data_IF_346480270057
#
_entry.id   IF_346480270057
#
_cell.length_a   1.000
_cell.length_b   1.000
_cell.length_c   1.000
_cell.angle_alpha   90.00
_cell.angle_beta   90.00
_cell.angle_gamma   90.00
#
_symmetry.space_group_name_H-M   'P 1'
#
loop_
_entity.id
_entity.type
_entity.pdbx_description
1 polymer ?
#
# COMPACT_ATOMS: atom_id res chain seq x y z
N UNK A 1 -15.66 12.51 -16.70
CA UNK A 1 -16.10 12.34 -15.22
C UNK A 1 -15.27 11.94 -14.40
N UNK A 2 -15.24 13.03 -13.39
CA UNK A 2 -14.46 13.18 -12.22
C UNK A 2 -14.50 12.35 -10.52
N UNK A 3 -15.60 11.35 -11.10
CA UNK A 3 -16.32 11.23 -9.92
C UNK A 3 -15.25 9.37 -9.69
N UNK A 4 -15.34 8.72 -10.29
CA UNK A 4 -15.02 7.00 -9.99
C UNK A 4 -13.72 7.22 -11.58
N UNK A 5 -12.37 7.19 -10.80
CA UNK A 5 -11.45 6.90 -12.41
C UNK A 5 -10.19 5.71 -11.77
N UNK A 6 -9.60 4.89 -12.78
CA UNK A 6 -8.65 4.71 -12.30
C UNK A 6 -7.30 5.58 -12.52
N UNK A 7 -6.60 5.70 -11.47
CA UNK A 7 -5.81 6.40 -11.67
C UNK A 7 -4.37 5.89 -12.15
N UNK A 8 -4.18 4.62 -12.18
CA UNK A 8 -3.26 4.21 -12.88
C UNK A 8 -2.49 2.66 -12.01
N UNK A 9 -1.40 1.96 -12.85
CA UNK A 9 -1.14 0.59 -12.67
C UNK A 9 0.63 1.00 -13.08
N UNK A 10 1.06 0.72 -11.99
CA UNK A 10 2.44 0.39 -11.94
C UNK A 10 3.31 -0.73 -11.53
N UNK A 11 3.97 -1.07 -12.92
CA UNK A 11 5.52 -2.03 -12.42
C UNK A 11 6.59 -1.25 -11.61
N UNK A 12 6.63 -2.13 -10.98
CA UNK A 12 7.76 -1.75 -10.33
C UNK A 12 8.89 -2.50 -10.48
N UNK A 13 10.27 -2.15 -10.83
CA UNK A 13 11.30 -2.97 -11.38
C UNK A 13 12.83 -2.96 -10.54
N UNK A 14 13.61 -3.56 -10.12
CA UNK A 14 14.80 -3.57 -9.53
C UNK A 14 15.72 -4.33 -10.79
N UNK A 15 16.41 -3.58 -11.34
CA UNK A 15 17.64 -4.18 -12.37
C UNK A 15 17.03 -4.76 -13.69
N UNK A 16 15.52 -4.16 -14.00
CA UNK A 16 15.23 -5.04 -14.62
C UNK A 16 14.55 -5.82 -14.68
N UNK A 17 14.38 -6.48 -13.47
CA UNK A 17 13.69 -7.49 -13.34
C UNK A 17 12.34 -6.90 -12.08
N UNK A 18 11.34 -7.45 -12.97
CA UNK A 18 10.09 -6.95 -12.25
C UNK A 18 9.91 -7.68 -11.02
N UNK A 19 9.47 -6.39 -10.10
CA UNK A 19 9.52 -6.45 -8.47
C UNK A 19 8.06 -6.93 -7.72
N UNK A 20 7.18 -6.18 -8.85
CA UNK A 20 5.90 -6.25 -8.26
C UNK A 20 4.81 -5.38 -9.08
N UNK A 21 4.02 -5.16 -8.68
CA UNK A 21 3.24 -4.03 -9.23
C UNK A 21 2.27 -2.59 -8.50
N UNK A 22 1.54 -1.88 -8.46
CA UNK A 22 0.73 -1.43 -7.35
C UNK A 22 -0.08 -0.93 -8.59
N UNK A 23 -1.15 -1.05 -7.74
CA UNK A 23 -2.46 0.15 -8.83
C UNK A 23 -3.44 1.14 -7.64
N UNK A 24 -3.61 2.06 -8.22
CA UNK A 24 -4.54 2.93 -7.72
C UNK A 24 -5.79 3.09 -8.64
N UNK A 25 -6.67 2.60 -7.82
CA UNK A 25 -8.14 2.75 -8.57
C UNK A 25 -9.85 3.36 -7.99
N UNK A 26 -10.51 3.73 -8.10
CA UNK A 26 -11.63 3.96 -7.78
C UNK A 26 -11.83 5.29 -6.89
N UNK A 27 -11.27 6.43 -7.68
CA UNK A 27 -11.22 7.52 -6.87
C UNK A 27 -12.09 7.95 -6.41
N UNK A 28 -12.15 8.98 -5.41
CA UNK A 28 -13.64 9.37 -4.33
C UNK A 28 -12.82 11.05 -4.22
N UNK A 29 -13.72 11.97 -5.85
CA UNK A 29 -12.62 13.09 -4.98
C UNK A 29 -13.07 13.61 -3.97
N UNK A 30 -14.38 13.65 -3.65
CA UNK A 30 -15.12 14.57 -2.12
C UNK A 30 -14.15 13.92 -1.00
N UNK A 31 -14.12 12.62 -1.18
CA UNK A 31 -13.24 11.94 0.41
C UNK A 31 -11.57 12.32 0.06
N UNK A 32 -11.14 12.41 -1.26
CA UNK A 32 -9.87 12.20 -1.87
C UNK A 32 -9.19 10.80 -1.47
N UNK A 33 -10.03 9.94 -1.62
CA UNK A 33 -9.76 8.76 -1.21
C UNK A 33 -9.52 8.03 -2.24
N UNK A 34 -8.78 6.57 -2.56
CA UNK A 34 -8.61 5.60 -3.56
C UNK A 34 -8.79 4.44 -2.76
N UNK A 35 -8.64 3.30 -3.89
CA UNK A 35 -8.47 1.74 -3.69
C UNK A 35 -7.29 1.78 -4.12
N UNK A 36 -6.24 1.20 -3.09
CA UNK A 36 -5.04 0.79 -3.76
C UNK A 36 -4.68 -0.81 -3.16
N UNK A 37 -3.74 -1.29 -4.06
CA UNK A 37 -3.09 -2.65 -4.28
C UNK A 37 -1.63 -2.94 -4.11
N UNK A 38 -1.56 -3.46 -4.44
CA UNK A 38 -0.25 -4.14 -4.61
C UNK A 38 0.46 -5.68 -4.56
N UNK A 39 1.38 -6.51 -5.82
CA UNK A 39 1.16 -7.65 -5.70
C UNK A 39 3.01 -7.49 -5.67
N UNK A 40 3.52 -8.49 -4.98
CA UNK A 40 5.04 -8.77 -4.97
C UNK A 40 5.37 -10.04 -5.84
N UNK A 41 6.56 -10.27 -6.38
CA UNK A 41 6.96 -11.02 -7.37
C UNK A 41 6.76 -12.61 -6.45
N UNK A 42 6.34 -13.38 -6.51
CA UNK A 42 6.02 -14.53 -5.30
C UNK A 42 7.68 -15.40 -5.36
N UNK A 43 8.80 -15.00 -6.18
CA UNK A 43 9.94 -15.35 -5.53
C UNK A 43 11.09 -14.48 -4.47
N UNK A 44 9.84 -13.30 -4.32
CA UNK A 44 10.65 -12.24 -3.15
C UNK A 44 9.68 -12.23 -1.55
N UNK A 45 8.66 -13.29 -1.96
CA UNK A 45 8.29 -13.13 -0.69
C UNK A 45 8.97 -13.56 0.56
N UNK A 46 8.99 -12.60 2.20
CA UNK A 46 9.96 -13.09 3.09
C UNK A 46 11.12 -12.27 2.42
N UNK A 47 11.15 -11.74 1.94
CA UNK A 47 12.54 -10.86 1.68
C UNK A 47 12.44 -9.49 2.05
N UNK A 48 11.59 -9.06 2.51
CA UNK A 48 11.45 -7.71 3.25
C UNK A 48 11.16 -6.93 1.77
N UNK A 49 10.82 -7.28 0.54
CA UNK A 49 10.65 -6.54 -0.38
C UNK A 49 8.90 -6.49 -0.26
N UNK A 50 8.00 -7.05 0.43
CA UNK A 50 7.06 -6.61 0.58
C UNK A 50 7.00 -5.13 1.55
N UNK A 51 7.53 -4.84 2.21
CA UNK A 51 7.69 -3.42 2.91
C UNK A 51 8.13 -2.26 1.66
N UNK A 52 8.64 -2.57 1.00
CA UNK A 52 9.44 -1.56 -0.41
C UNK A 52 8.77 -1.83 -0.72
N UNK A 53 7.38 -2.64 -1.65
CA UNK A 53 6.54 -1.98 -2.50
C UNK A 53 5.52 -1.45 -1.85
N UNK A 54 5.02 -2.01 -0.64
CA UNK A 54 4.23 -1.27 0.67
C UNK A 54 4.52 0.39 0.35
N UNK A 55 5.47 0.84 0.79
CA UNK A 55 6.44 1.74 0.95
C UNK A 55 5.67 2.74 -0.38
N UNK A 56 6.68 2.24 -0.86
CA UNK A 56 6.22 3.10 -2.78
C UNK A 56 4.51 3.57 -3.16
N UNK A 57 3.73 2.21 -2.68
CA UNK A 57 1.98 3.16 -2.89
C UNK A 57 2.17 3.43 -2.28
N UNK A 58 2.59 3.91 -0.44
CA UNK A 58 1.80 4.80 0.23
C UNK A 58 2.67 6.30 -0.44
N UNK A 59 3.66 6.53 -0.78
CA UNK A 59 4.00 7.40 -0.76
C UNK A 59 3.71 7.57 -2.47
N UNK A 60 3.32 7.34 -3.39
CA UNK A 60 2.26 7.62 -4.65
C UNK A 60 1.38 8.35 -4.53
N UNK A 61 0.40 7.44 -3.35
CA UNK A 61 -1.04 7.59 -3.17
C UNK A 61 -0.91 9.10 -2.20
N UNK A 62 0.00 9.27 -1.15
CA UNK A 62 -0.07 10.29 -0.24
C UNK A 62 0.51 11.55 -0.62
N UNK A 63 1.92 11.45 -1.21
CA UNK A 63 2.79 12.40 -1.99
C UNK A 63 2.92 12.56 -2.92
N UNK A 64 2.79 11.83 -3.79
CA UNK A 64 2.14 12.60 -5.22
C UNK A 64 1.04 12.47 -5.87
N UNK A 65 0.29 12.03 -5.41
CA UNK A 65 -1.47 12.16 -5.92
C UNK A 65 -2.33 12.82 -5.02
N UNK A 66 -1.57 13.36 -3.84
CA UNK A 66 -2.00 13.81 -2.82
C UNK A 66 -3.29 13.54 -2.07
N UNK A 67 -4.05 12.02 -1.94
CA UNK A 67 -4.89 11.31 -1.57
C UNK A 67 -5.30 11.50 -0.16
N UNK A 68 -6.03 11.66 0.69
CA UNK A 68 -6.00 11.95 1.96
C UNK A 68 -6.36 10.28 2.56
N UNK A 69 -6.18 9.54 1.58
CA UNK A 69 -7.13 8.06 2.30
C UNK A 69 -6.63 7.14 1.04
N UNK A 70 -5.98 5.58 1.47
CA UNK A 70 -6.23 4.32 0.60
C UNK A 70 -7.19 3.28 0.81
N UNK A 71 -8.36 2.83 0.53
CA UNK A 71 -8.95 1.69 1.10
C UNK A 71 -8.40 0.45 0.27
N UNK A 72 -8.38 -0.50 0.94
CA UNK A 72 -7.69 -1.92 0.56
C UNK A 72 -8.59 -2.85 1.17
N UNK A 73 -8.07 -4.20 0.44
CA UNK A 73 -8.72 -4.99 1.44
C UNK A 73 -7.85 -6.41 1.32
N UNK A 74 -7.67 -7.11 2.17
CA UNK A 74 -6.63 -8.42 2.23
C UNK A 74 -7.66 -9.92 2.61
N UNK A 75 -6.89 -10.67 2.15
CA UNK A 75 -7.40 -11.83 2.35
C UNK A 75 -6.90 -12.49 3.97
N UNK A 76 -7.58 -12.61 4.92
CA UNK A 76 -7.53 -12.87 6.26
C UNK A 76 -6.16 -14.67 5.97
N UNK A 77 -6.70 -15.27 5.27
CA UNK A 77 -5.30 -16.39 5.24
C UNK A 77 -4.10 -15.90 4.14
N UNK A 78 -4.00 -14.75 4.15
CA UNK A 78 -2.80 -13.96 3.42
C UNK A 78 -1.82 -13.27 4.41
N UNK A 79 -1.21 -14.30 5.94
CA UNK A 79 -0.77 -13.66 7.03
C UNK A 79 0.35 -12.26 6.52
N UNK A 80 1.13 -12.88 5.50
CA UNK A 80 2.18 -11.31 5.23
C UNK A 80 2.07 -10.70 5.18
N UNK A 81 0.76 -10.61 4.30
CA UNK A 81 0.27 -9.33 3.95
C UNK A 81 -0.83 -8.77 4.93
N UNK A 82 -1.27 -9.15 5.79
CA UNK A 82 -1.96 -9.06 6.97
C UNK A 82 -0.50 -8.54 8.20
N UNK A 83 0.44 -8.66 8.14
CA UNK A 83 1.59 -8.36 9.04
C UNK A 83 1.95 -6.93 8.09
N UNK A 84 2.11 -6.91 6.98
CA UNK A 84 2.89 -5.59 6.53
C UNK A 84 1.67 -4.97 6.59
N UNK A 85 0.16 -4.73 6.00
CA UNK A 85 -0.64 -4.21 6.29
C UNK A 85 -0.59 -3.37 7.83
N UNK A 86 -0.21 -4.22 8.94
CA UNK A 86 -0.61 -3.80 10.26
C UNK A 86 0.56 -2.39 10.52
N UNK A 87 1.76 -2.92 9.82
CA UNK A 87 2.82 -2.49 10.28
C UNK A 87 2.90 -0.96 9.54
N UNK A 88 2.16 -0.55 8.37
CA UNK A 88 1.47 0.74 7.64
C UNK A 88 0.58 1.25 8.33
N UNK A 89 0.03 0.64 9.75
CA UNK A 89 -0.98 1.74 10.21
C UNK A 89 -2.17 1.52 9.98
N UNK A 90 -2.79 0.44 8.98
CA UNK A 90 -3.84 -0.21 8.60
C UNK A 90 -4.79 0.02 9.93
N UNK A 91 -6.36 0.66 9.40
CA UNK A 91 -7.08 0.78 10.27
C UNK A 91 -8.15 -0.14 10.07
N UNK A 92 -8.88 -1.11 10.62
CA UNK A 92 -9.44 -1.69 10.31
C UNK A 92 -11.18 -0.92 9.90
N UNK A 93 -12.06 -1.51 8.96
CA UNK A 93 -13.31 -1.04 8.54
C UNK A 93 -14.44 -1.71 9.24
N UNK A 94 -14.20 -2.92 8.62
CA UNK A 94 -14.83 -3.76 8.46
C UNK A 94 -14.48 -5.46 7.87
N UNK A 95 -15.18 -6.64 8.20
CA UNK A 95 -14.19 -7.80 8.24
C UNK A 95 -15.61 -9.15 7.57
N UNK A 96 -15.52 -9.93 6.80
CA UNK A 96 -16.16 -10.97 6.64
C UNK A 96 -15.63 -11.90 6.90
N UNK A 97 -15.76 -13.26 6.90
CA UNK A 97 -15.27 -14.58 7.18
C UNK A 97 -13.80 -14.82 6.22
N UNK A 98 -13.63 -13.91 5.59
CA UNK A 98 -12.57 -14.35 4.45
C UNK A 98 -11.47 -13.06 4.23
N UNK A 99 -12.30 -11.85 4.48
CA UNK A 99 -11.60 -10.47 4.20
C UNK A 99 -11.72 -9.83 4.89
N UNK A 100 -10.23 -9.40 5.63
CA UNK A 100 -10.57 -7.60 6.34
C UNK A 100 -10.55 -6.50 5.08
N UNK A 101 -11.40 -5.42 5.50
CA UNK A 101 -11.37 -4.32 4.97
C UNK A 101 -10.49 -3.22 5.48
N UNK A 102 -9.66 -2.44 5.09
CA UNK A 102 -8.82 -1.57 5.92
C UNK A 102 -8.53 -0.44 5.31
N UNK A 103 -8.29 0.27 5.93
CA UNK A 103 -7.95 1.75 5.26
C UNK A 103 -6.49 2.58 6.10
N UNK A 104 -5.98 3.54 5.11
CA UNK A 104 -4.78 4.14 5.81
C UNK A 104 -4.88 5.44 5.48
N UNK A 105 -4.48 6.17 6.03
CA UNK A 105 -4.64 7.77 6.14
C UNK A 105 -3.32 8.28 5.86
N UNK A 106 -3.12 9.69 5.78
CA UNK A 106 -2.22 10.65 4.87
C UNK A 106 -1.42 11.08 6.20
N UNK A 107 -2.26 11.32 7.51
CA UNK A 107 -1.38 12.37 8.36
C UNK A 107 -0.54 10.97 9.04
N UNK A 108 -1.14 9.45 9.25
CA UNK A 108 -0.71 8.57 9.74
C UNK A 108 0.49 7.98 9.29
N UNK A 109 0.39 8.48 8.36
CA UNK A 109 2.30 8.15 6.92
C UNK A 109 2.91 9.11 7.48
N UNK A 110 3.02 10.27 7.49
CA UNK A 110 3.18 11.09 7.34
C UNK A 110 4.63 11.43 9.03
N UNK A 111 3.40 11.36 9.73
CA UNK A 111 3.54 11.41 10.99
C UNK A 111 4.22 10.46 11.56
N UNK A 112 3.73 9.00 11.43
CA UNK A 112 4.49 7.97 12.07
C UNK A 112 5.27 7.15 11.44
N UNK A 113 4.17 6.42 10.18
CA UNK A 113 4.82 5.23 9.49
C UNK A 113 5.41 5.34 8.67
N UNK A 114 6.05 7.05 8.17
CA UNK A 114 6.97 7.05 7.37
C UNK A 114 8.64 6.89 7.78
N UNK A 115 8.83 7.81 8.42
CA UNK A 115 9.73 7.76 9.66
C UNK A 115 10.48 6.61 10.00
N UNK A 116 9.44 5.65 10.58
CA UNK A 116 9.79 4.45 11.17
C UNK A 116 9.98 3.32 10.21
N UNK A 117 9.22 3.23 9.06
CA UNK A 117 9.91 2.45 7.66
C UNK A 117 10.94 3.20 6.76
N UNK A 118 11.07 3.90 6.98
CA UNK A 118 12.31 4.41 6.42
C UNK A 118 13.77 4.11 7.41
N UNK A 119 13.56 4.20 8.63
CA UNK A 119 14.79 3.71 9.40
C UNK A 119 14.68 1.86 9.18
N UNK A 120 13.53 1.27 9.04
CA UNK A 120 13.68 0.34 9.11
C UNK A 120 14.35 -0.23 7.75
N UNK A 121 14.09 0.31 6.33
CA UNK A 121 14.67 -0.12 5.62
C UNK A 121 15.90 0.50 5.28
N UNK A 122 16.66 1.40 6.31
CA UNK A 122 17.70 1.66 6.04
C UNK A 122 18.85 0.43 7.05
N UNK A 123 17.88 -0.20 7.66
CA UNK A 123 18.89 -1.37 8.35
C UNK A 123 18.53 -2.81 7.09
N UNK A 124 17.89 -2.63 6.15
CA UNK A 124 17.82 -3.34 5.23
C UNK A 124 18.63 -3.02 4.32
N UNK A 125 19.96 -1.92 4.20
CA UNK A 125 20.20 -1.67 2.89
C UNK A 125 19.24 -0.82 2.00
N UNK A 126 18.29 -0.52 2.18
CA UNK A 126 17.63 0.20 0.80
C UNK A 126 17.59 1.86 0.67
#
# INVERSE_FOLDING_TARGET
NLKTKDVGYWVVKNNNKIFGSIYLTNTNLKEFSCVGGNFINPNLIGTGQGIVINYLMHFLAFEKLAFKCINSEVKKSNISAVRVNNLFGAQPINSNNNINYIRFFDSTWLKEIKPKICKLLSHLNY
#
